data_IF_398710398039
#
_entry.id   IF_398710398039
#
_cell.length_a   1.000
_cell.length_b   1.000
_cell.length_c   1.000
_cell.angle_alpha   90.00
_cell.angle_beta   90.00
_cell.angle_gamma   90.00
#
_symmetry.space_group_name_H-M   'P 1'
#
loop_
_entity.id
_entity.type
_entity.pdbx_description
1 polymer ?
#
# COMPACT_ATOMS: atom_id res chain seq x y z
N UNK A 1 -51.72 -2.61 -4.49
CA UNK A 1 -51.37 -3.28 -3.15
C UNK A 1 -52.10 -4.72 -3.79
N UNK A 2 -51.56 -6.34 -3.55
CA UNK A 2 -52.51 -7.35 -3.78
C UNK A 2 -53.21 -6.99 -2.96
N UNK A 3 -54.68 -7.77 -3.60
CA UNK A 3 -55.87 -8.06 -2.93
C UNK A 3 -55.94 -9.47 -2.59
N UNK A 4 -55.77 -9.60 -1.28
CA UNK A 4 -55.96 -10.72 -0.63
C UNK A 4 -57.16 -11.07 -0.46
N UNK A 5 -57.82 -12.13 -0.83
CA UNK A 5 -59.27 -12.72 -1.21
C UNK A 5 -59.54 -14.25 0.35
N UNK A 6 -58.61 -13.91 0.97
CA UNK A 6 -58.68 -15.77 1.55
C UNK A 6 -58.49 -15.13 2.86
N UNK A 7 -58.66 -15.67 4.24
CA UNK A 7 -57.71 -15.89 5.47
C UNK A 7 -56.59 -16.92 5.07
N UNK A 8 -55.62 -15.91 5.57
CA UNK A 8 -54.14 -16.86 5.38
C UNK A 8 -52.67 -16.22 5.66
N UNK A 9 -51.42 -16.56 5.82
CA UNK A 9 -50.40 -15.63 6.27
C UNK A 9 -49.68 -15.34 4.73
N UNK A 10 -49.75 -14.16 4.65
CA UNK A 10 -49.21 -13.65 3.21
C UNK A 10 -47.77 -13.07 3.74
N UNK A 11 -46.76 -13.92 2.49
CA UNK A 11 -45.64 -13.65 2.80
C UNK A 11 -44.88 -12.44 1.61
N UNK A 12 -45.00 -11.39 1.65
CA UNK A 12 -44.72 -10.20 0.65
C UNK A 12 -43.13 -10.16 0.50
N UNK A 13 -42.11 -10.14 -0.49
CA UNK A 13 -41.01 -9.71 -0.12
C UNK A 13 -41.00 -8.45 -1.08
N UNK A 14 -40.35 -7.76 0.04
CA UNK A 14 -40.58 -6.26 -0.08
C UNK A 14 -38.79 -6.02 -0.08
N UNK A 15 -38.72 -5.11 -1.26
CA UNK A 15 -37.10 -4.88 -1.74
C UNK A 15 -36.65 -3.80 -0.46
N UNK A 16 -35.53 -4.35 -0.10
CA UNK A 16 -34.74 -3.73 1.28
C UNK A 16 -34.56 -2.31 0.99
N UNK A 17 -35.44 -1.46 1.60
CA UNK A 17 -34.63 0.18 1.53
C UNK A 17 -33.26 0.35 2.40
N UNK A 18 -32.74 0.03 3.06
CA UNK A 18 -31.62 -0.30 3.43
C UNK A 18 -30.23 -0.91 1.72
N UNK A 19 -29.62 0.28 1.80
CA UNK A 19 -28.90 -0.04 0.79
C UNK A 19 -27.32 -0.06 1.77
N UNK A 20 -27.11 -1.28 1.70
CA UNK A 20 -25.57 -1.52 2.29
C UNK A 20 -24.55 -0.95 2.27
N UNK A 21 -23.74 -0.09 2.83
CA UNK A 21 -22.27 0.60 2.74
C UNK A 21 -21.33 -0.83 2.23
N UNK A 22 -20.79 -1.35 1.75
CA UNK A 22 -19.38 -2.22 1.51
C UNK A 22 -18.29 -1.92 1.78
N UNK A 23 -17.13 -1.91 2.38
CA UNK A 23 -16.04 -2.07 2.82
C UNK A 23 -15.39 -2.19 1.27
N UNK A 24 -14.39 -0.58 0.76
CA UNK A 24 -13.96 -0.92 -0.27
C UNK A 24 -12.64 -1.73 -0.05
N UNK A 25 -11.72 -2.09 -1.53
CA UNK A 25 -10.42 -3.43 -1.21
C UNK A 25 -9.46 -2.25 -0.54
N UNK A 26 -8.58 -2.40 0.60
CA UNK A 26 -7.58 -1.57 0.64
C UNK A 26 -6.01 -2.29 0.31
N UNK A 27 -5.92 -3.36 -0.54
CA UNK A 27 -5.05 -4.32 -0.85
C UNK A 27 -4.42 -4.12 -2.49
N UNK A 28 -5.24 -3.26 -3.12
CA UNK A 28 -4.36 -3.16 -4.83
C UNK A 28 -3.93 -1.84 -4.79
N UNK A 29 -2.38 -2.38 -5.21
CA UNK A 29 -1.03 -1.45 -5.25
C UNK A 29 -1.04 -0.73 -6.75
N UNK A 30 -1.02 0.28 -7.10
CA UNK A 30 -0.33 0.81 -8.27
C UNK A 30 1.29 1.25 -8.55
N UNK A 31 1.99 0.30 -9.24
CA UNK A 31 3.45 0.40 -9.62
C UNK A 31 3.68 1.27 -10.40
N UNK A 32 4.71 2.00 -10.64
CA UNK A 32 4.98 2.91 -11.58
C UNK A 32 6.44 2.41 -11.75
N UNK A 33 6.74 2.32 -13.07
CA UNK A 33 8.53 2.23 -13.33
C UNK A 33 8.97 2.84 -14.07
N UNK A 34 10.28 3.42 -13.86
CA UNK A 34 11.08 3.81 -14.70
C UNK A 34 11.66 3.20 -16.12
N UNK A 35 11.27 3.09 -17.09
CA UNK A 35 11.82 1.36 -17.84
C UNK A 35 11.82 2.07 -19.46
N UNK A 36 12.82 1.35 -19.97
CA UNK A 36 12.85 2.33 -21.29
C UNK A 36 12.13 1.32 -22.41
N UNK A 37 12.00 1.94 -23.66
CA UNK A 37 10.94 0.87 -24.62
C UNK A 37 12.02 -0.27 -25.21
N UNK A 38 12.83 -1.21 -24.49
CA UNK A 38 13.23 -2.07 -24.83
C UNK A 38 14.53 -2.37 -23.43
N UNK A 39 14.56 -3.44 -22.97
CA UNK A 39 15.48 -3.78 -22.19
C UNK A 39 15.80 -5.25 -22.41
N UNK A 40 17.14 -5.18 -22.13
CA UNK A 40 18.03 -6.27 -22.71
C UNK A 40 18.25 -7.48 -21.18
N UNK A 41 17.85 -8.85 -21.11
CA UNK A 41 17.83 -9.83 -20.32
C UNK A 41 19.13 -10.74 -20.03
N UNK A 42 19.91 -11.73 -19.69
CA UNK A 42 20.29 -12.79 -19.71
C UNK A 42 19.39 -13.79 -19.69
N UNK A 43 19.56 -14.32 -21.40
CA UNK A 43 18.65 -16.16 -21.57
C UNK A 43 19.98 -16.78 -21.52
N UNK A 44 19.35 -18.21 -20.78
CA UNK A 44 20.81 -19.38 -20.65
C UNK A 44 20.49 -20.02 -22.26
N UNK A 45 21.60 -20.22 -22.83
CA UNK A 45 21.53 -21.16 -23.56
C UNK A 45 21.75 -22.68 -23.78
N UNK A 46 20.87 -23.27 -24.39
CA UNK A 46 20.81 -24.52 -24.27
C UNK A 46 21.55 -25.45 -24.62
N UNK A 47 21.90 -26.35 -23.51
CA UNK A 47 23.56 -27.10 -23.90
C UNK A 47 24.85 -27.20 -23.85
N UNK A 48 24.58 -25.66 -22.97
CA UNK A 48 25.86 -24.82 -23.05
C UNK A 48 26.93 -25.05 -21.80
N UNK A 49 26.66 -25.90 -20.62
CA UNK A 49 27.47 -26.76 -19.63
C UNK A 49 26.95 -26.34 -18.54
N UNK A 50 27.73 -26.17 -17.52
CA UNK A 50 27.35 -25.91 -15.95
C UNK A 50 28.61 -25.23 -15.66
N UNK A 51 27.97 -24.16 -15.18
CA UNK A 51 27.26 -22.74 -15.21
C UNK A 51 26.39 -22.50 -16.49
N UNK A 52 25.47 -22.77 -17.37
CA UNK A 52 25.23 -22.19 -17.95
C UNK A 52 25.68 -21.00 -18.97
N UNK A 53 26.27 -21.24 -20.06
CA UNK A 53 26.39 -20.00 -20.88
C UNK A 53 24.74 -18.81 -21.20
N UNK A 54 25.06 -17.82 -21.42
CA UNK A 54 23.85 -16.28 -21.69
C UNK A 54 24.12 -16.04 -22.92
N UNK A 55 22.59 -15.55 -23.63
CA UNK A 55 22.84 -14.46 -24.68
C UNK A 55 22.25 -13.11 -24.26
N UNK A 56 22.39 -11.83 -24.79
CA UNK A 56 21.25 -10.70 -24.58
C UNK A 56 20.11 -11.18 -25.07
N UNK A 57 18.93 -11.18 -24.49
CA UNK A 57 17.81 -11.49 -25.34
C UNK A 57 16.67 -9.94 -24.82
N UNK A 58 16.82 -9.20 -26.15
CA UNK A 58 16.18 -8.21 -25.76
C UNK A 58 14.25 -8.55 -25.55
N UNK A 59 13.75 -7.61 -24.55
CA UNK A 59 12.76 -7.78 -24.35
C UNK A 59 12.08 -6.39 -24.65
N UNK A 60 10.64 -6.06 -25.73
CA UNK A 60 9.89 -5.18 -25.42
C UNK A 60 8.27 -4.99 -24.45
N UNK A 61 8.68 -3.96 -23.11
CA UNK A 61 7.29 -3.94 -22.44
C UNK A 61 6.24 -2.89 -23.05
N UNK A 62 5.23 -3.07 -22.08
CA UNK A 62 4.34 -2.60 -22.54
C UNK A 62 4.48 -0.87 -22.84
N UNK A 63 3.46 -0.75 -23.70
CA UNK A 63 3.74 1.19 -24.09
C UNK A 63 3.64 1.88 -22.71
N UNK A 64 4.61 2.57 -23.18
CA UNK A 64 4.73 4.30 -22.16
C UNK A 64 3.50 4.36 -21.70
N UNK A 65 3.34 4.80 -20.17
CA UNK A 65 1.48 5.16 -19.61
C UNK A 65 0.62 4.06 -20.08
N UNK A 66 0.66 3.34 -20.55
CA UNK A 66 -0.04 1.92 -20.73
C UNK A 66 -0.30 1.50 -19.23
N UNK A 67 -1.76 1.53 -18.46
CA UNK A 67 -1.86 0.55 -17.12
C UNK A 67 -2.13 -0.51 -17.50
N UNK A 68 -1.41 -1.35 -16.90
CA UNK A 68 -2.12 -2.78 -16.88
C UNK A 68 -2.15 -3.76 -16.05
N UNK A 69 -3.53 -4.18 -15.95
CA UNK A 69 -3.75 -4.94 -14.79
C UNK A 69 -2.99 -5.88 -14.43
N UNK A 70 -2.65 -6.68 -13.44
CA UNK A 70 -1.80 -7.69 -13.15
C UNK A 70 -2.46 -8.09 -11.67
N UNK A 71 -2.60 -9.95 -12.38
CA UNK A 71 -3.09 -10.51 -11.00
C UNK A 71 -2.31 -10.94 -10.54
N UNK A 72 -1.30 -11.72 -11.48
CA UNK A 72 -0.23 -12.70 -10.93
C UNK A 72 1.26 -12.19 -11.84
N UNK A 73 2.50 -13.12 -11.62
CA UNK A 73 3.41 -13.30 -11.96
C UNK A 73 3.23 -12.91 -13.15
N UNK A 74 3.05 -14.18 -13.66
CA UNK A 74 2.41 -14.51 -15.53
C UNK A 74 2.27 -13.61 -16.35
N UNK A 75 1.26 -12.55 -15.43
CA UNK A 75 0.70 -11.49 -16.21
C UNK A 75 1.53 -10.33 -16.53
N UNK A 76 2.17 -10.20 -15.16
CA UNK A 76 3.73 -8.88 -15.52
C UNK A 76 4.57 -9.59 -16.75
N UNK A 77 4.85 -10.78 -16.39
CA UNK A 77 5.85 -11.54 -17.69
C UNK A 77 5.52 -11.30 -19.11
N UNK A 78 4.04 -11.43 -19.11
CA UNK A 78 3.26 -11.33 -21.07
C UNK A 78 3.36 -9.77 -20.95
N UNK A 79 3.25 -8.54 -19.71
CA UNK A 79 3.38 -7.45 -20.11
C UNK A 79 4.64 -6.57 -20.52
N UNK A 80 5.10 -7.15 -19.32
CA UNK A 80 7.04 -6.36 -19.10
C UNK A 80 7.89 -7.14 -19.08
N UNK A 81 7.85 -8.95 -19.32
CA UNK A 81 9.00 -9.72 -19.37
C UNK A 81 9.59 -10.19 -18.30
N UNK A 82 10.16 -11.09 -17.82
CA UNK A 82 10.74 -12.07 -16.62
C UNK A 82 11.66 -11.00 -16.16
N UNK A 83 12.35 -11.82 -15.22
CA UNK A 83 14.07 -11.61 -14.57
C UNK A 83 14.89 -11.76 -15.53
N UNK A 84 14.79 -13.24 -15.80
CA UNK A 84 15.57 -13.45 -17.22
C UNK A 84 15.07 -13.52 -18.67
N UNK A 85 15.73 -13.57 -19.58
CA UNK A 85 15.26 -13.66 -21.31
C UNK A 85 14.92 -15.55 -20.96
N UNK A 86 14.21 -15.87 -22.26
CA UNK A 86 13.59 -16.83 -22.46
C UNK A 86 15.26 -17.95 -22.56
N UNK A 87 14.59 -18.92 -22.87
CA UNK A 87 16.34 -19.97 -23.25
C UNK A 87 16.58 -19.60 -24.65
N UNK A 88 17.76 -19.90 -25.28
CA UNK A 88 17.91 -19.38 -26.59
C UNK A 88 18.53 -20.57 -27.02
N UNK A 89 18.37 -20.74 -27.80
CA UNK A 89 19.25 -21.96 -28.99
C UNK A 89 20.57 -22.05 -28.24
N UNK A 90 21.08 -23.68 -28.86
CA UNK A 90 22.38 -23.57 -28.42
C UNK A 90 23.76 -23.30 -29.42
N UNK A 91 23.33 -22.66 -30.61
CA UNK A 91 23.91 -21.82 -31.64
C UNK A 91 23.30 -20.34 -31.34
N UNK A 92 23.16 -19.84 -30.18
CA UNK A 92 23.12 -18.33 -30.11
C UNK A 92 24.44 -18.01 -29.61
N UNK A 93 24.98 -16.82 -29.59
CA UNK A 93 26.12 -15.80 -29.28
C UNK A 93 26.24 -16.00 -27.44
N UNK A 94 27.19 -16.38 -26.99
CA UNK A 94 27.15 -15.86 -25.82
C UNK A 94 27.94 -14.88 -25.70
N UNK A 95 27.70 -14.30 -24.68
CA UNK A 95 27.87 -12.72 -24.03
C UNK A 95 28.51 -13.32 -22.60
N UNK A 96 29.42 -12.30 -22.18
CA UNK A 96 30.21 -12.26 -20.81
C UNK A 96 29.01 -11.59 -20.00
N UNK A 97 28.62 -10.41 -20.42
CA UNK A 97 27.72 -9.75 -19.44
C UNK A 97 26.54 -8.92 -20.32
N UNK A 98 25.24 -8.52 -19.62
CA UNK A 98 24.17 -8.02 -19.94
C UNK A 98 23.83 -6.78 -19.01
N UNK A 99 24.14 -6.07 -19.87
CA UNK A 99 23.52 -4.43 -18.75
C UNK A 99 21.98 -4.27 -18.65
N UNK A 100 21.75 -4.99 -17.52
CA UNK A 100 20.11 -4.55 -17.42
C UNK A 100 19.84 -3.47 -16.62
N UNK A 101 18.50 -2.97 -17.54
CA UNK A 101 18.46 -1.17 -16.58
C UNK A 101 17.69 -1.20 -15.12
N UNK A 102 18.20 -0.76 -14.53
CA UNK A 102 18.14 -0.78 -12.91
C UNK A 102 16.49 -0.25 -12.66
N UNK A 103 15.95 0.14 -13.81
CA UNK A 103 14.40 0.45 -13.14
C UNK A 103 13.79 -0.29 -13.52
N UNK A 104 14.08 -1.49 -14.68
CA UNK A 104 13.20 -2.61 -15.05
C UNK A 104 13.54 -3.49 -14.11
N UNK A 105 14.82 -3.44 -13.72
CA UNK A 105 15.00 -4.18 -12.27
C UNK A 105 14.02 -4.59 -10.76
N UNK A 106 14.11 -2.73 -10.20
CA UNK A 106 13.16 -2.28 -9.59
C UNK A 106 11.84 -2.38 -9.67
N UNK A 107 11.17 -2.49 -10.95
CA UNK A 107 9.58 -2.68 -11.19
C UNK A 107 9.71 -4.06 -10.62
N UNK A 108 10.10 -5.04 -11.51
CA UNK A 108 10.26 -6.09 -11.55
C UNK A 108 10.03 -7.15 -10.08
N UNK A 109 11.27 -6.82 -9.79
CA UNK A 109 11.36 -6.99 -8.13
C UNK A 109 10.56 -6.45 -7.29
N UNK A 110 9.86 -5.46 -7.89
CA UNK A 110 8.70 -5.15 -6.62
C UNK A 110 7.14 -5.68 -6.77
N UNK A 111 7.10 -6.13 -8.26
CA UNK A 111 5.84 -6.56 -8.42
C UNK A 111 5.75 -7.63 -8.16
N UNK A 112 7.01 -8.74 -8.42
CA UNK A 112 7.36 -10.22 -7.43
C UNK A 112 7.30 -10.04 -6.61
N UNK A 113 7.83 -9.25 -5.46
CA UNK A 113 8.16 -9.07 -3.73
C UNK A 113 6.35 -8.91 -3.43
N UNK A 114 5.29 -7.99 -4.23
CA UNK A 114 4.10 -7.67 -4.46
C UNK A 114 3.64 -9.26 -4.11
N UNK A 115 3.81 -10.14 -5.03
CA UNK A 115 2.95 -11.03 -5.07
C UNK A 115 3.62 -12.13 -3.88
N UNK A 116 4.77 -12.56 -3.61
CA UNK A 116 4.86 -13.48 -2.56
C UNK A 116 5.26 -12.94 -1.18
N UNK A 117 4.46 -11.68 -1.14
CA UNK A 117 4.49 -11.25 -0.15
C UNK A 117 2.31 -10.94 0.24
N UNK A 118 1.71 -11.40 -0.40
CA UNK A 118 0.32 -11.69 0.01
C UNK A 118 -0.33 -10.51 -1.09
N UNK A 119 0.37 -9.61 -1.84
CA UNK A 119 -0.60 -9.07 -2.90
C UNK A 119 -1.32 -10.26 -4.15
N UNK A 120 -2.36 -9.83 -4.53
CA UNK A 120 -3.05 -9.86 -5.29
C UNK A 120 -3.63 -9.54 -6.77
N UNK A 121 -3.31 -8.29 -6.77
CA UNK A 121 -4.45 -7.56 -7.62
C UNK A 121 -3.06 -6.33 -7.74
N UNK A 122 -2.60 -5.59 -8.69
CA UNK A 122 -1.98 -4.57 -8.81
C UNK A 122 -2.13 -3.61 -10.26
N UNK A 123 -1.87 -2.95 -10.50
CA UNK A 123 -1.72 -1.99 -12.03
C UNK A 123 -0.45 -1.50 -12.17
N UNK A 124 0.28 -1.49 -13.38
CA UNK A 124 1.85 -1.67 -13.16
C UNK A 124 1.53 -0.45 -14.50
N UNK A 125 2.34 0.59 -14.66
CA UNK A 125 2.56 1.59 -15.41
C UNK A 125 4.11 1.97 -15.38
N UNK A 126 4.30 1.49 -17.17
CA UNK A 126 6.10 2.35 -16.94
C UNK A 126 5.82 3.72 -17.18
N UNK A 127 6.87 4.09 -17.18
CA UNK A 127 7.36 5.89 -18.12
C UNK A 127 8.70 5.58 -18.41
N UNK A 128 8.95 6.59 -19.53
CA UNK A 128 10.41 5.94 -20.17
C UNK A 128 11.36 7.00 -19.15
N UNK A 129 11.14 8.25 -18.76
CA UNK A 129 11.53 8.88 -17.89
C UNK A 129 11.45 9.61 -16.52
N UNK A 130 11.93 9.83 -15.52
CA UNK A 130 11.36 10.28 -14.42
C UNK A 130 10.61 11.52 -14.41
N UNK A 131 10.93 12.43 -15.32
CA UNK A 131 9.57 13.95 -15.86
C UNK A 131 8.60 13.50 -16.52
N UNK A 132 8.34 12.13 -17.12
CA UNK A 132 7.00 11.74 -17.22
C UNK A 132 6.01 11.14 -16.34
N UNK A 133 6.60 11.08 -15.01
CA UNK A 133 5.87 10.87 -13.65
C UNK A 133 4.17 11.71 -13.62
N UNK A 134 4.27 12.73 -14.13
CA UNK A 134 3.21 13.16 -13.64
C UNK A 134 1.84 12.58 -15.02
N UNK A 135 2.21 11.92 -15.96
CA UNK A 135 1.41 11.26 -16.89
C UNK A 135 0.61 10.10 -16.81
N UNK A 136 1.91 9.23 -16.05
CA UNK A 136 1.59 7.75 -15.04
C UNK A 136 0.52 7.84 -14.05
N UNK A 137 0.90 9.19 -13.29
CA UNK A 137 0.12 9.02 -12.30
C UNK A 137 -1.68 9.77 -12.81
N UNK A 138 -1.38 10.14 -13.59
CA UNK A 138 -3.00 11.14 -14.00
C UNK A 138 -3.30 9.96 -15.15
N UNK A 139 -2.84 8.48 -15.35
CA UNK A 139 -3.51 7.41 -16.24
C UNK A 139 -4.14 6.49 -15.12
N UNK A 140 -3.09 6.40 -13.80
CA UNK A 140 -3.50 5.82 -12.21
C UNK A 140 -4.75 6.39 -11.67
N UNK A 141 -5.13 8.07 -11.69
CA UNK A 141 -5.84 8.70 -11.16
C UNK A 141 -6.88 8.08 -11.30
N UNK A 142 -7.61 7.76 -12.37
CA UNK A 142 -9.33 7.50 -12.79
C UNK A 142 -10.00 5.16 -12.32
N UNK A 143 -8.65 4.96 -11.44
CA UNK A 143 -8.70 4.07 -10.84
C UNK A 143 -8.98 3.49 -9.84
N UNK A 144 -10.27 3.64 -9.11
CA UNK A 144 -10.73 3.94 -7.94
C UNK A 144 -10.07 2.73 -6.90
N UNK A 145 -9.74 1.91 -7.22
CA UNK A 145 -9.23 0.41 -6.28
C UNK A 145 -8.55 0.17 -5.65
N UNK A 146 -7.11 1.82 -6.75
CA UNK A 146 -5.71 1.56 -6.19
C UNK A 146 -5.89 2.33 -4.72
N UNK A 147 -5.44 1.16 -3.32
CA UNK A 147 -5.11 1.77 -2.18
C UNK A 147 -3.93 2.65 -1.35
N UNK A 148 -2.77 1.84 -2.42
CA UNK A 148 -2.13 2.24 -2.70
C UNK A 148 -1.12 2.63 -3.81
N UNK A 149 -0.16 3.67 -3.77
CA UNK A 149 1.06 3.60 -4.92
C UNK A 149 2.11 3.60 -4.63
N UNK A 150 3.42 3.27 -5.69
CA UNK A 150 4.91 3.09 -5.35
C UNK A 150 5.81 3.28 -6.69
N UNK A 151 6.86 3.75 -6.56
CA UNK A 151 7.41 4.37 -7.54
C UNK A 151 9.20 3.62 -6.72
N UNK A 152 9.29 1.99 -7.27
CA UNK A 152 10.14 1.25 -6.75
C UNK A 152 11.36 1.76 -7.35
N UNK A 153 12.58 2.32 -5.98
CA UNK A 153 13.91 3.05 -6.78
C UNK A 153 14.30 3.86 -7.09
N UNK A 154 13.32 4.77 -6.91
CA UNK A 154 13.20 6.26 -7.09
C UNK A 154 13.22 6.86 -6.02
N UNK A 155 14.05 7.87 -5.52
CA UNK A 155 14.28 8.43 -4.19
C UNK A 155 14.62 10.05 -4.53
N UNK A 156 14.62 10.53 -5.83
CA UNK A 156 14.31 12.00 -6.11
C UNK A 156 13.66 12.30 -5.19
N UNK A 157 13.56 13.59 -4.92
CA UNK A 157 12.87 14.63 -4.44
C UNK A 157 11.29 14.76 -5.13
N UNK A 158 11.61 15.43 -6.24
CA UNK A 158 10.87 15.87 -7.11
C UNK A 158 9.44 14.30 -7.67
N UNK A 159 10.53 13.48 -7.65
CA UNK A 159 9.25 12.51 -7.97
C UNK A 159 8.46 11.76 -6.73
N UNK A 160 9.05 11.84 -5.68
CA UNK A 160 8.47 11.31 -4.65
C UNK A 160 7.44 12.49 -3.53
N UNK A 161 8.11 14.15 -3.97
CA UNK A 161 6.57 14.99 -3.73
C UNK A 161 5.48 14.80 -5.12
N UNK A 162 6.10 14.64 -6.41
CA UNK A 162 4.78 13.70 -6.95
C UNK A 162 3.87 12.81 -6.51
N UNK A 163 4.03 11.99 -6.19
CA UNK A 163 3.50 10.73 -5.84
C UNK A 163 2.76 10.86 -4.30
N UNK A 164 3.30 12.42 -3.39
CA UNK A 164 2.37 12.45 -1.89
C UNK A 164 1.44 13.19 -2.70
N UNK A 165 1.75 14.47 -3.39
CA UNK A 165 1.06 15.86 -4.09
C UNK A 165 -0.37 14.48 -4.92
N UNK A 166 -0.24 13.58 -5.52
CA UNK A 166 -1.13 12.66 -6.37
C UNK A 166 -2.17 12.24 -4.82
N UNK A 167 -1.62 11.41 -4.08
CA UNK A 167 -2.26 11.18 -3.00
C UNK A 167 -3.01 12.06 -1.92
N UNK A 168 -2.18 13.50 -1.74
CA UNK A 168 -2.83 14.37 -0.98
C UNK A 168 -4.05 14.75 -1.34
N UNK A 169 -4.22 15.16 -3.31
CA UNK A 169 -5.05 15.60 -4.31
C UNK A 169 -6.32 14.63 -3.96
N UNK A 170 -6.46 13.26 -4.47
CA UNK A 170 -6.82 12.69 -4.16
C UNK A 170 -7.84 11.83 -2.93
N UNK A 171 -6.93 11.65 -2.07
CA UNK A 171 -7.49 11.28 -0.69
C UNK A 171 -7.85 9.98 -0.46
N UNK A 172 -7.94 9.18 -1.51
CA UNK A 172 -8.28 7.85 -1.62
C UNK A 172 -6.81 6.86 -1.28
N UNK A 173 -5.98 7.35 -1.96
CA UNK A 173 -4.71 6.10 -1.58
C UNK A 173 -3.33 6.59 -1.03
N UNK A 174 -2.43 5.74 -0.67
CA UNK A 174 -1.63 6.48 0.35
C UNK A 174 -0.01 5.49 -0.64
N UNK A 175 0.88 6.74 -0.21
CA UNK A 175 2.14 6.60 -1.38
C UNK A 175 3.21 5.43 -0.11
N UNK A 176 3.51 4.53 -0.71
CA UNK A 176 4.69 3.62 -0.07
C UNK A 176 6.20 4.27 -0.43
N UNK A 177 6.94 4.69 -0.19
CA UNK A 177 8.61 5.59 -0.81
C UNK A 177 9.69 4.72 -0.29
N UNK A 178 10.37 4.92 -0.93
CA UNK A 178 11.86 4.40 -0.80
C UNK A 178 12.63 5.27 -0.05
N UNK A 179 13.85 5.00 1.23
CA UNK A 179 14.22 5.85 1.51
C UNK A 179 15.98 6.04 0.87
N UNK A 180 16.88 6.56 1.11
CA UNK A 180 18.20 6.48 0.15
C UNK A 180 18.71 5.20 0.10
N UNK A 181 19.25 4.40 -0.79
CA UNK A 181 19.91 3.29 -0.75
C UNK A 181 21.15 3.77 -0.27
N UNK A 182 21.64 4.48 -0.13
CA UNK A 182 23.44 4.70 0.53
C UNK A 182 23.35 5.64 1.56
N UNK A 183 23.55 5.11 2.96
CA UNK A 183 23.27 6.60 3.88
C UNK A 183 24.60 6.24 4.30
N UNK A 184 25.95 7.90 4.80
CA UNK A 184 27.20 7.65 5.73
C UNK A 184 26.48 8.06 6.57
N UNK A 185 25.55 8.58 7.18
CA UNK A 185 24.83 8.84 8.69
C UNK A 185 22.85 7.96 8.13
N UNK A 186 22.79 7.45 9.41
CA UNK A 186 21.33 7.21 9.57
C UNK A 186 20.46 8.52 10.19
N UNK A 187 20.17 9.53 9.66
CA UNK A 187 19.30 10.79 9.82
C UNK A 187 18.27 10.82 9.07
N UNK A 188 17.44 11.60 9.28
CA UNK A 188 16.01 11.68 8.67
C UNK A 188 16.78 12.62 7.39
N UNK A 189 17.26 13.34 6.72
CA UNK A 189 17.88 14.45 6.07
C UNK A 189 18.87 13.31 5.19
N UNK A 190 19.83 12.27 5.77
CA UNK A 190 20.40 11.35 4.56
C UNK A 190 19.67 10.48 3.90
N UNK A 191 17.98 10.37 4.61
CA UNK A 191 17.24 9.04 4.16
C UNK A 191 16.54 9.50 3.37
N UNK A 192 15.36 10.78 3.76
CA UNK A 192 14.55 11.09 3.22
C UNK A 192 14.89 12.60 2.63
N UNK A 193 16.13 12.87 2.52
CA UNK A 193 16.15 13.79 1.85
C UNK A 193 15.59 15.37 2.12
N UNK A 194 15.26 16.48 1.12
CA UNK A 194 14.30 17.13 1.53
C UNK A 194 12.79 16.98 1.33
N UNK A 195 12.73 16.02 0.95
CA UNK A 195 11.21 15.50 0.50
C UNK A 195 10.13 15.91 1.64
N UNK A 196 9.17 16.45 1.47
CA UNK A 196 8.05 17.15 2.19
C UNK A 196 7.36 16.18 3.05
N UNK A 197 7.56 16.28 4.04
CA UNK A 197 6.37 15.54 5.19
C UNK A 197 4.67 15.60 4.47
N UNK A 198 4.04 14.28 4.93
CA UNK A 198 2.69 14.29 4.61
C UNK A 198 2.21 13.01 5.66
N UNK A 199 1.07 12.85 6.02
CA UNK A 199 0.05 12.07 6.17
C UNK A 199 -0.10 10.42 5.25
N UNK A 200 -0.03 11.09 4.16
CA UNK A 200 -0.85 10.37 3.01
C UNK A 200 0.64 9.80 2.57
N UNK A 201 1.72 9.43 3.27
CA UNK A 201 3.20 8.81 2.66
C UNK A 201 3.54 7.95 3.70
N UNK A 202 4.57 7.27 3.94
CA UNK A 202 5.31 6.78 4.13
C UNK A 202 6.79 6.07 3.57
N UNK A 203 7.61 6.31 4.84
CA UNK A 203 8.89 6.42 3.82
C UNK A 203 9.50 4.85 4.61
N UNK A 204 10.11 3.97 3.93
CA UNK A 204 11.19 2.84 4.49
C UNK A 204 12.42 2.73 3.88
N UNK A 205 13.40 2.11 5.26
CA UNK A 205 14.77 2.42 5.33
C UNK A 205 15.33 0.91 5.70
N UNK A 206 16.38 0.07 5.83
CA UNK A 206 17.14 0.18 4.66
C UNK A 206 16.43 -0.78 3.52
N UNK A 207 17.05 -0.71 2.22
CA UNK A 207 16.79 -1.26 1.02
C UNK A 207 17.31 -3.01 1.73
N UNK A 208 16.41 -3.55 1.07
CA UNK A 208 16.41 -5.02 0.97
C UNK A 208 17.15 -5.81 0.03
N UNK A 209 17.82 -7.27 0.44
CA UNK A 209 18.62 -7.92 -0.20
C UNK A 209 17.78 -8.82 -0.83
N UNK A 210 17.60 -9.34 -2.09
CA UNK A 210 16.46 -10.73 -2.19
C UNK A 210 17.23 -10.93 -3.44
N UNK A 211 17.04 -12.32 -3.68
CA UNK A 211 17.85 -13.25 -4.84
C UNK A 211 17.30 -12.70 -5.85
N UNK A 212 18.16 -12.36 -6.71
CA UNK A 212 17.53 -12.02 -8.74
C UNK A 212 18.57 -13.16 -9.35
N UNK A 213 17.44 -14.21 -10.37
CA UNK A 213 17.76 -14.95 -11.05
C UNK A 213 19.03 -14.78 -12.23
N UNK A 214 18.92 -13.42 -12.79
CA UNK A 214 19.36 -12.98 -13.74
C UNK A 214 21.04 -12.66 -13.09
N UNK A 215 20.72 -12.33 -12.02
CA UNK A 215 22.49 -11.91 -11.16
C UNK A 215 23.03 -13.52 -10.89
N UNK A 216 22.76 -14.11 -10.41
CA UNK A 216 22.97 -15.75 -10.33
C UNK A 216 23.52 -16.44 -11.88
N UNK A 217 22.43 -15.77 -12.88
CA UNK A 217 23.13 -16.54 -14.13
C UNK A 217 24.40 -15.65 -14.51
N UNK A 218 25.00 -14.59 -14.18
CA UNK A 218 25.83 -13.97 -14.83
C UNK A 218 26.89 -14.49 -14.07
N UNK A 219 26.96 -14.22 -12.65
CA UNK A 219 27.80 -14.66 -11.61
C UNK A 219 27.64 -15.16 -11.42
N UNK A 220 27.92 -16.99 -11.48
CA UNK A 220 27.56 -17.91 -10.88
C UNK A 220 28.23 -18.20 -9.80
N UNK A 221 29.24 -17.65 -8.93
CA UNK A 221 29.53 -17.69 -8.09
C UNK A 221 29.93 -17.17 -7.16
N UNK A 222 28.21 -16.33 -7.15
CA UNK A 222 27.94 -15.22 -6.16
C UNK A 222 26.80 -15.95 -5.62
N UNK A 223 25.89 -15.53 -4.17
CA UNK A 223 24.88 -15.99 -3.80
C UNK A 223 23.51 -15.40 -4.86
N UNK A 224 24.01 -14.53 -6.04
CA UNK A 224 23.08 -14.28 -6.63
C UNK A 224 21.71 -13.05 -5.86
N UNK A 225 22.34 -12.31 -4.57
CA UNK A 225 21.22 -10.93 -4.18
C UNK A 225 22.02 -9.98 -4.62
N UNK A 226 20.95 -9.38 -4.76
CA UNK A 226 21.06 -7.91 -5.44
C UNK A 226 20.39 -7.05 -3.91
N UNK A 227 20.79 -5.69 -3.60
CA UNK A 227 20.10 -4.68 -3.11
C UNK A 227 18.62 -4.38 -4.08
N UNK A 228 17.52 -4.40 -3.60
CA UNK A 228 16.07 -3.62 -4.73
C UNK A 228 15.52 -2.80 -3.08
N UNK A 229 14.96 -1.92 -3.95
CA UNK A 229 13.96 -0.87 -3.13
C UNK A 229 12.82 -1.71 -2.33
N UNK A 230 12.51 -1.45 -1.11
CA UNK A 230 11.39 -2.46 0.04
C UNK A 230 9.76 -1.84 -0.66
N UNK A 231 9.53 -1.19 -1.19
CA UNK A 231 8.13 -0.55 -1.54
C UNK A 231 7.60 -1.41 -1.83
N UNK A 232 7.79 -1.89 -3.10
CA UNK A 232 6.72 -2.88 -3.77
C UNK A 232 6.58 -4.67 -2.89
N UNK A 233 7.62 -5.14 -2.14
CA UNK A 233 7.75 -6.02 -1.21
C UNK A 233 6.42 -5.65 -0.06
N UNK A 234 6.53 -3.97 0.40
CA UNK A 234 6.13 -3.72 1.35
C UNK A 234 4.53 -3.21 1.15
N UNK A 235 4.33 -3.23 -0.14
CA UNK A 235 2.97 -2.96 -0.62
C UNK A 235 2.10 -4.39 -0.52
N UNK A 236 2.93 -5.73 -0.54
CA UNK A 236 2.56 -6.85 -0.54
C UNK A 236 1.87 -7.03 0.84
N UNK A 237 3.09 -6.46 1.83
CA UNK A 237 3.16 -6.91 3.43
C UNK A 237 1.89 -6.33 3.77
N UNK A 238 1.56 -5.04 3.22
CA UNK A 238 -0.03 -3.99 3.15
C UNK A 238 -0.79 -4.67 3.11
N UNK A 239 -1.13 -5.37 1.46
CA UNK A 239 -1.82 -6.40 1.71
C UNK A 239 -2.48 -7.63 2.06
N UNK A 240 -1.53 -8.45 2.37
CA UNK A 240 -1.47 -9.63 3.81
C UNK A 240 -2.12 -8.92 4.69
N UNK A 241 -1.55 -8.02 5.70
CA UNK A 241 -2.35 -7.69 7.20
C UNK A 241 -3.24 -7.20 6.77
N UNK A 242 -3.93 -6.14 5.58
CA UNK A 242 -5.63 -6.16 5.70
C UNK A 242 -6.19 -7.68 5.09
N UNK A 243 -5.88 -8.32 4.26
CA UNK A 243 -6.44 -9.65 4.10
C UNK A 243 -6.81 -10.74 5.67
N UNK A 244 -5.42 -10.53 6.58
CA UNK A 244 -5.37 -11.47 7.67
C UNK A 244 -5.87 -10.61 9.10
N UNK A 245 -5.89 -9.28 9.16
CA UNK A 245 -6.37 -8.77 10.27
C UNK A 245 -6.74 -7.61 10.01
N UNK A 246 -7.29 -6.71 8.76
CA UNK A 246 -7.80 -5.89 8.70
C UNK A 246 -7.10 -4.31 8.51
N UNK A 247 -7.32 -3.44 7.79
CA UNK A 247 -6.65 -2.18 7.73
C UNK A 247 -5.79 -1.53 8.88
N UNK A 248 -7.03 -1.68 9.99
CA UNK A 248 -6.40 -0.99 11.70
C UNK A 248 -4.93 -1.38 12.02
N UNK A 249 -4.89 -2.87 11.66
CA UNK A 249 -3.97 -3.18 12.28
C UNK A 249 -2.44 -2.37 11.17
N UNK A 250 -1.60 -1.98 11.98
CA UNK A 250 -0.09 -0.92 11.85
C UNK A 250 0.52 -2.48 10.70
N UNK A 251 1.05 -2.27 9.64
CA UNK A 251 1.41 -3.35 8.94
C UNK A 251 3.05 -3.21 9.15
N UNK A 252 3.65 -3.42 10.41
CA UNK A 252 4.66 -3.65 11.17
C UNK A 252 4.92 -4.91 11.87
N UNK A 253 5.66 -4.94 12.18
CA UNK A 253 6.14 -6.10 13.30
C UNK A 253 5.82 -7.38 12.02
N UNK A 254 5.36 -7.63 10.60
CA UNK A 254 5.24 -8.38 9.80
C UNK A 254 6.65 -8.64 9.07
N UNK A 255 7.24 -9.97 8.69
CA UNK A 255 8.21 -10.33 7.96
C UNK A 255 8.05 -10.10 6.71
N UNK A 256 9.25 -10.03 5.69
CA UNK A 256 9.09 -9.48 4.35
C UNK A 256 9.46 -10.57 3.91
N UNK A 257 8.46 -11.58 2.98
CA UNK A 257 9.40 -12.60 2.49
C UNK A 257 9.67 -12.32 1.24
N UNK A 258 10.51 -13.31 0.82
CA UNK A 258 12.08 -13.06 0.12
C UNK A 258 13.10 -12.10 0.33
N UNK A 259 12.96 -11.52 1.19
CA UNK A 259 14.37 -10.67 1.82
C UNK A 259 15.00 -11.67 2.47
N UNK A 260 16.40 -11.98 1.83
CA UNK A 260 17.54 -12.18 2.07
C UNK A 260 18.13 -11.93 3.01
N UNK A 261 18.11 -10.17 3.35
CA UNK A 261 19.42 -9.39 3.95
C UNK A 261 18.65 -8.25 3.90
N UNK A 262 19.68 -7.30 4.40
CA UNK A 262 19.00 -5.32 4.22
C UNK A 262 20.93 -5.19 4.01
N UNK A 263 20.07 -4.38 3.49
CA UNK A 263 21.82 -3.53 2.89
C UNK A 263 22.73 -2.73 4.03
N UNK A 264 21.69 -2.48 5.34
CA UNK A 264 22.42 -1.72 6.32
C UNK A 264 21.68 -2.58 7.86
N UNK A 265 22.35 -3.11 8.49
CA UNK A 265 21.84 -3.69 9.98
C UNK A 265 21.51 -2.69 11.01
N UNK A 266 20.60 -1.71 11.32
CA UNK A 266 20.51 -0.65 12.10
C UNK A 266 20.43 -0.85 13.66
N UNK A 267 20.94 -0.73 14.44
CA UNK A 267 21.10 -0.29 16.29
C UNK A 267 19.69 0.11 16.87
N UNK A 268 19.01 -0.48 17.90
CA UNK A 268 18.26 0.34 18.38
C UNK A 268 18.43 1.76 18.47
N UNK A 269 19.48 2.35 19.13
CA UNK A 269 19.88 3.65 19.35
C UNK A 269 19.59 4.31 17.91
N UNK A 270 20.40 3.72 16.65
CA UNK A 270 20.31 4.50 15.77
C UNK A 270 18.72 4.67 15.00
N UNK A 271 18.08 3.83 15.38
CA UNK A 271 16.43 3.56 14.95
C UNK A 271 15.83 4.54 15.74
N UNK A 272 16.32 4.97 17.10
CA UNK A 272 15.59 5.99 18.19
C UNK A 272 16.08 7.05 17.53
N UNK A 273 17.18 7.33 16.74
CA UNK A 273 16.53 8.69 15.99
C UNK A 273 15.47 8.95 14.97
N UNK A 274 15.66 7.46 14.31
CA UNK A 274 15.13 7.85 12.75
C UNK A 274 12.99 7.50 13.08
N UNK A 275 12.81 7.16 13.61
CA UNK A 275 11.27 6.84 14.48
C UNK A 275 10.18 8.20 14.68
N UNK A 276 11.59 8.76 15.49
CA UNK A 276 10.62 10.34 15.65
C UNK A 276 10.03 11.04 14.22
N UNK A 277 10.78 10.99 13.50
CA UNK A 277 10.84 12.11 12.33
C UNK A 277 9.80 10.97 11.36
N UNK A 278 9.27 10.39 11.53
CA UNK A 278 8.90 8.74 11.03
C UNK A 278 9.68 8.27 9.69
N UNK A 279 10.87 8.19 9.90
CA UNK A 279 11.79 6.83 9.21
C UNK A 279 11.56 5.51 9.35
N UNK A 280 10.58 4.66 8.41
CA UNK A 280 10.57 3.14 8.96
C UNK A 280 11.30 2.22 8.73
N UNK A 281 12.05 1.75 9.75
CA UNK A 281 13.00 0.99 9.58
C UNK A 281 12.89 -0.57 9.68
N UNK A 282 13.23 -1.38 8.57
CA UNK A 282 13.11 -2.25 8.55
C UNK A 282 14.34 -3.52 8.96
N UNK A 283 14.34 -4.22 10.01
CA UNK A 283 15.65 -4.64 10.60
C UNK A 283 15.07 -6.22 10.69
N UNK A 284 16.22 -6.83 11.31
CA UNK A 284 16.59 -8.13 11.09
C UNK A 284 16.80 -8.90 12.92
N UNK A 285 15.62 -10.07 13.12
CA UNK A 285 15.56 -10.28 14.42
C UNK A 285 15.85 -11.51 14.10
N UNK A 286 16.34 -12.39 14.92
CA UNK A 286 16.78 -14.17 14.34
C UNK A 286 16.41 -14.49 13.14
N UNK A 287 17.57 -14.01 12.29
CA UNK A 287 17.49 -14.04 11.01
C UNK A 287 15.98 -13.68 10.29
N UNK A 288 14.90 -13.14 11.10
CA UNK A 288 13.73 -12.50 9.95
C UNK A 288 14.06 -10.91 10.23
N UNK A 289 14.11 -10.48 8.43
CA UNK A 289 13.69 -9.50 8.05
C UNK A 289 12.78 -9.07 8.30
N UNK A 290 12.08 -7.77 9.29
CA UNK A 290 10.87 -7.20 9.61
C UNK A 290 10.88 -6.11 9.44
N UNK A 291 8.99 -5.64 8.96
CA UNK A 291 8.79 -4.40 9.07
C UNK A 291 8.67 -3.68 10.59
N UNK A 292 9.97 -2.66 10.79
CA UNK A 292 9.82 -2.14 12.27
C UNK A 292 9.45 -0.68 12.74
N UNK A 293 8.47 -0.40 11.78
CA UNK A 293 7.94 0.68 11.81
C UNK A 293 7.19 1.43 11.10
N UNK A 294 5.39 1.91 11.46
CA UNK A 294 4.66 2.14 11.02
C UNK A 294 3.87 3.71 11.24
N UNK A 295 4.88 4.41 10.93
CA UNK A 295 4.74 6.49 10.93
C UNK A 295 4.56 6.44 9.44
N UNK A 296 3.61 7.60 9.34
CA UNK A 296 3.64 8.20 7.96
C UNK A 296 4.63 9.36 8.27
N UNK A 297 5.49 10.10 7.29
CA UNK A 297 6.16 11.36 7.11
C UNK A 297 6.01 12.18 8.11
N UNK A 298 7.02 12.63 8.70
CA UNK A 298 6.95 13.83 10.00
C UNK A 298 6.50 13.34 11.05
N UNK A 299 6.14 11.64 11.72
CA UNK A 299 6.18 10.89 12.80
C UNK A 299 5.74 11.77 13.65
N UNK A 300 6.06 12.37 14.88
CA UNK A 300 6.10 12.95 15.95
C UNK A 300 5.00 14.43 15.65
N UNK A 301 5.62 15.13 14.93
CA UNK A 301 5.09 16.27 14.05
C UNK A 301 3.74 15.94 13.11
N UNK A 302 3.12 14.68 13.27
CA UNK A 302 2.14 14.83 12.49
C UNK A 302 0.84 13.95 13.53
N UNK A 303 0.43 14.92 14.05
CA UNK A 303 -0.23 13.99 16.07
C UNK A 303 -1.25 13.03 15.83
N UNK A 304 -2.01 13.99 14.42
CA UNK A 304 -3.45 12.87 14.16
C UNK A 304 -3.60 11.81 13.60
N UNK A 305 -2.54 12.04 12.56
CA UNK A 305 -2.02 11.29 11.54
C UNK A 305 -0.55 10.36 11.63
N UNK A 306 -0.28 10.33 12.89
CA UNK A 306 1.48 9.93 12.94
C UNK A 306 1.49 8.48 12.25
N UNK A 307 0.21 7.57 12.39
CA UNK A 307 0.55 6.07 12.20
C UNK A 307 -0.37 5.52 10.60
N UNK A 308 0.38 4.63 10.14
CA UNK A 308 0.41 4.70 8.64
C UNK A 308 -1.46 3.54 8.35
N UNK A 309 -1.41 2.89 9.91
CA UNK A 309 -2.77 2.66 10.35
C UNK A 309 -4.43 3.24 10.23
N UNK A 310 -3.92 4.83 10.68
CA UNK A 310 -4.50 5.66 10.76
C UNK A 310 -5.25 6.26 10.06
N UNK A 311 -4.20 6.42 9.10
CA UNK A 311 -4.40 7.14 8.07
C UNK A 311 -5.45 6.39 6.93
N UNK A 312 -4.75 5.03 6.79
CA UNK A 312 -5.44 4.00 5.58
C UNK A 312 -6.77 3.50 6.30
N UNK A 313 -6.94 4.12 7.58
CA UNK A 313 -8.53 3.83 8.11
C UNK A 313 -9.42 4.99 7.34
N UNK A 314 -8.78 5.97 8.00
CA UNK A 314 -9.70 6.73 7.45
C UNK A 314 -9.98 7.41 5.65
N UNK A 315 -8.85 6.68 4.92
CA UNK A 315 -9.00 6.50 3.36
C UNK A 315 -10.12 5.47 3.10
N UNK A 316 -10.03 4.05 3.73
CA UNK A 316 -10.89 3.12 3.99
C UNK A 316 -12.62 3.88 4.42
N UNK A 317 -12.81 4.12 5.14
CA UNK A 317 -13.73 4.62 5.88
C UNK A 317 -14.59 5.90 4.53
N UNK A 318 -13.96 6.96 3.96
CA UNK A 318 -13.74 7.83 3.39
C UNK A 318 -14.60 7.18 1.78
N UNK A 319 -13.76 6.67 1.40
CA UNK A 319 -14.01 5.36 -0.07
C UNK A 319 -15.00 4.73 0.32
N UNK A 320 -15.38 3.81 1.34
CA UNK A 320 -16.77 2.99 1.61
C UNK A 320 -17.70 4.15 1.47
N UNK A 321 -17.72 5.32 2.29
CA UNK A 321 -18.82 6.06 2.30
C UNK A 321 -19.48 6.39 0.97
N UNK A 322 -18.39 7.33 0.50
CA UNK A 322 -18.62 7.77 -0.26
C UNK A 322 -19.11 6.82 -1.37
N UNK A 323 -18.64 5.93 -1.87
CA UNK A 323 -19.19 4.72 -3.08
C UNK A 323 -20.90 4.49 -2.41
N UNK A 324 -20.89 3.94 -1.01
CA UNK A 324 -21.62 3.19 -0.69
C UNK A 324 -23.43 4.21 -0.26
N UNK A 325 -22.86 5.79 -0.86
CA UNK A 325 -23.86 6.94 -0.32
C UNK A 325 -24.33 7.26 -1.73
N UNK A 326 -23.58 7.42 -3.01
CA UNK A 326 -23.89 7.40 -4.27
C UNK A 326 -25.38 8.15 -4.32
N UNK A 327 -26.58 6.83 -4.02
CA UNK A 327 -27.74 7.12 -4.08
C UNK A 327 -28.40 7.75 -3.48
N UNK A 328 -27.51 8.69 -2.69
CA UNK A 328 -28.08 10.35 -2.00
C UNK A 328 -28.43 11.43 -3.16
N UNK A 329 -27.39 11.09 -4.07
CA UNK A 329 -27.70 12.13 -4.44
C UNK A 329 -28.89 12.51 -5.67
N UNK A 330 -29.44 13.68 -5.58
CA UNK A 330 -30.69 14.23 -6.54
C UNK A 330 -31.81 13.77 -5.35
N UNK A 331 -31.62 12.95 -4.30
CA UNK A 331 -32.89 12.75 -3.39
C UNK A 331 -33.84 14.10 -2.77
N UNK A 332 -34.74 13.63 -2.16
CA UNK A 332 -35.33 14.66 -1.51
C UNK A 332 -34.91 15.12 -0.44
N UNK A 333 -34.59 16.50 -0.30
CA UNK A 333 -33.77 16.69 0.82
C UNK A 333 -34.20 17.09 1.87
N UNK A 334 -34.85 15.84 2.85
CA UNK A 334 -35.93 15.78 4.09
C UNK A 334 -35.43 15.27 4.91
N UNK A 335 -36.22 15.15 6.21
CA UNK A 335 -35.95 14.49 7.39
C UNK A 335 -35.60 12.79 6.79
N UNK A 336 -36.74 12.52 6.13
CA UNK A 336 -36.70 10.80 5.72
C UNK A 336 -35.14 10.37 5.03
N UNK A 337 -34.69 11.23 3.91
CA UNK A 337 -33.51 11.06 3.88
C UNK A 337 -32.22 11.16 4.37
N UNK A 338 -32.39 12.11 5.78
CA UNK A 338 -31.41 12.21 6.94
C UNK A 338 -31.26 10.57 7.85
N UNK A 339 -32.72 10.45 8.04
CA UNK A 339 -33.15 9.17 8.90
C UNK A 339 -32.17 7.61 7.64
N UNK A 340 -32.14 7.79 6.97
CA UNK A 340 -31.79 6.68 5.99
C UNK A 340 -29.99 6.63 6.06
N UNK A 341 -29.71 7.97 5.46
CA UNK A 341 -28.23 8.21 5.81
C UNK A 341 -27.56 7.78 7.35
N UNK A 342 -28.10 8.52 8.19
CA UNK A 342 -27.95 8.13 9.65
C UNK A 342 -28.22 6.62 9.92
N UNK A 343 -28.81 5.81 9.19
CA UNK A 343 -29.26 4.31 9.56
C UNK A 343 -28.20 3.87 8.79
N UNK A 344 -27.65 3.97 7.51
CA UNK A 344 -26.96 3.56 6.54
C UNK A 344 -25.34 3.25 7.17
N UNK A 345 -24.73 4.17 7.73
CA UNK A 345 -23.72 4.96 8.32
C UNK A 345 -23.21 4.29 9.50
N UNK A 346 -23.93 4.00 10.31
CA UNK A 346 -24.38 3.93 11.05
C UNK A 346 -24.04 1.99 11.48
N UNK A 347 -24.84 1.93 10.34
CA UNK A 347 -24.70 0.12 10.17
C UNK A 347 -23.58 -0.68 9.59
N UNK A 348 -22.47 0.71 9.02
CA UNK A 348 -21.67 -0.10 8.59
C UNK A 348 -20.25 0.51 9.38
N UNK A 349 -20.26 1.39 9.96
CA UNK A 349 -19.64 2.09 11.12
C UNK A 349 -19.67 0.77 12.59
N UNK A 350 -20.54 -0.23 12.58
CA UNK A 350 -20.84 -0.58 13.57
C UNK A 350 -20.29 -2.22 12.92
N UNK A 351 -20.21 -2.30 11.98
CA UNK A 351 -19.64 -3.50 11.34
C UNK A 351 -18.15 -3.13 11.68
N UNK A 352 -17.54 -1.94 11.35
CA UNK A 352 -16.04 -1.65 11.33
C UNK A 352 -15.65 -1.94 12.88
N UNK A 353 -16.45 -1.22 13.45
CA UNK A 353 -16.25 -1.42 15.40
C UNK A 353 -16.01 -2.87 15.73
N UNK A 354 -17.25 -3.43 14.91
CA UNK A 354 -17.52 -5.14 15.20
C UNK A 354 -15.57 -5.92 14.94
N UNK A 355 -15.11 -5.12 13.95
CA UNK A 355 -13.84 -5.73 13.43
C UNK A 355 -12.55 -5.10 14.40
N UNK A 356 -13.00 -4.84 15.36
CA UNK A 356 -12.05 -3.96 16.36
C UNK A 356 -10.97 -2.89 15.28
N UNK A 357 -11.61 -1.96 14.63
CA UNK A 357 -10.99 -1.12 13.78
C UNK A 357 -11.08 0.34 14.81
N UNK A 358 -12.00 0.53 15.30
CA UNK A 358 -12.70 1.61 16.37
C UNK A 358 -12.77 1.30 17.89
N UNK A 359 -11.97 2.36 18.44
CA UNK A 359 -11.94 2.63 20.18
C UNK A 359 -12.87 2.44 20.61
N UNK A 360 -13.72 1.67 21.94
CA UNK A 360 -14.78 1.80 22.49
C UNK A 360 -15.00 0.34 22.80
N UNK A 361 -16.39 0.39 24.17
CA UNK A 361 -16.88 -1.00 25.06
C UNK A 361 -17.85 -1.08 24.25
N UNK A 362 -18.63 0.26 24.21
CA UNK A 362 -20.15 0.57 23.14
C UNK A 362 -19.51 1.10 21.62
N UNK A 363 -21.08 0.87 20.72
CA UNK A 363 -20.92 1.73 19.38
C UNK A 363 -20.78 3.33 19.76
N UNK A 364 -21.52 3.55 20.85
CA UNK A 364 -21.47 5.18 21.19
C UNK A 364 -20.40 5.37 21.50
N UNK A 365 -19.52 5.12 22.22
CA UNK A 365 -18.44 5.36 22.73
C UNK A 365 -17.17 5.76 21.22
N UNK A 366 -17.12 4.49 20.27
CA UNK A 366 -16.52 3.92 19.09
C UNK A 366 -17.02 5.44 17.75
N UNK A 367 -18.01 6.05 17.89
CA UNK A 367 -18.31 7.10 16.58
C UNK A 367 -19.21 7.29 16.92
N UNK A 368 -20.17 8.58 16.14
CA UNK A 368 -21.10 9.03 16.55
C UNK A 368 -21.55 9.42 14.58
N UNK A 369 -22.87 10.01 14.41
CA UNK A 369 -23.65 9.75 12.92
C UNK A 369 -24.53 11.08 13.64
N UNK A 370 -24.48 12.53 12.87
CA UNK A 370 -25.41 13.46 13.05
C UNK A 370 -25.60 13.77 11.58
N UNK A 371 -27.65 13.67 11.22
CA UNK A 371 -27.52 14.52 9.99
C UNK A 371 -29.02 14.65 10.77
N UNK A 372 -29.35 15.92 10.99
CA UNK A 372 -30.31 16.31 11.69
C UNK A 372 -30.88 18.41 11.24
N UNK A 373 -31.30 18.92 11.55
CA UNK A 373 -31.97 20.12 11.28
C UNK A 373 -31.08 20.94 11.52
N UNK A 374 -29.93 20.72 12.52
CA UNK A 374 -29.03 21.81 13.19
C UNK A 374 -27.90 21.45 12.17
N UNK A 375 -27.70 20.53 11.40
CA UNK A 375 -26.40 20.07 10.48
C UNK A 375 -27.00 20.86 9.26
N UNK A 376 -28.17 20.56 8.98
CA UNK A 376 -28.73 20.76 7.46
C UNK A 376 -29.93 22.18 7.73
N UNK A 377 -29.64 23.29 8.18
CA UNK A 377 -31.13 24.51 8.54
C UNK A 377 -31.20 24.50 7.00
N UNK A 378 -31.95 25.96 7.18
CA UNK A 378 -32.47 26.10 5.73
C UNK A 378 -31.69 26.47 4.45
N UNK A 379 -30.29 27.22 5.47
CA UNK A 379 -29.88 27.94 4.41
C UNK A 379 -29.03 26.86 3.70
N UNK A 380 -28.72 25.76 4.60
CA UNK A 380 -27.94 24.56 3.84
C UNK A 380 -28.38 23.70 2.72
N UNK A 381 -29.97 23.38 2.93
CA UNK A 381 -30.81 22.78 1.91
C UNK A 381 -31.10 23.48 0.81
N UNK A 382 -31.55 24.91 1.02
CA UNK A 382 -31.36 25.84 -0.17
C UNK A 382 -30.01 25.94 -1.67
N UNK A 383 -28.73 25.81 -0.43
CA UNK A 383 -27.70 25.48 -1.15
C UNK A 383 -27.92 23.97 -1.79
N UNK A 384 -28.67 23.23 -2.01
CA UNK A 384 -28.78 21.63 -2.57
C UNK A 384 -27.56 21.10 -1.68
N UNK A 385 -27.17 21.14 -0.54
CA UNK A 385 -26.24 20.44 0.53
C UNK A 385 -27.27 19.58 1.31
N UNK A 386 -26.41 18.19 1.90
CA UNK A 386 -26.85 17.72 2.92
C UNK A 386 -25.82 17.41 3.94
N UNK A 387 -25.62 17.67 4.86
CA UNK A 387 -24.42 17.69 5.23
C UNK A 387 -24.75 16.88 6.72
N UNK A 388 -23.49 15.94 6.60
CA UNK A 388 -23.67 14.50 7.75
C UNK A 388 -21.83 14.73 8.41
N UNK A 389 -22.25 14.29 9.44
CA UNK A 389 -20.99 14.22 10.90
C UNK A 389 -20.46 13.64 10.74
N UNK A 390 -19.43 12.67 11.32
CA UNK A 390 -18.97 11.51 11.36
C UNK A 390 -18.00 11.67 12.46
N UNK A 391 -18.33 10.74 13.87
CA UNK A 391 -16.88 11.14 14.27
C UNK A 391 -16.12 9.48 14.68
N UNK A 392 -15.51 9.16 14.43
CA UNK A 392 -14.75 8.05 15.10
C UNK A 392 -13.48 8.06 15.78
N UNK A 393 -13.45 6.70 17.06
CA UNK A 393 -12.65 6.81 17.90
C UNK A 393 -11.27 5.21 17.04
N UNK A 394 -10.25 6.25 16.09
CA UNK A 394 -9.66 4.80 15.93
C UNK A 394 -8.62 4.15 16.60
N UNK A 395 -8.05 2.85 16.58
CA UNK A 395 -7.13 2.16 17.82
C UNK A 395 -6.01 2.82 16.91
N UNK A 396 -5.23 2.91 17.48
CA UNK A 396 -4.12 2.97 17.83
C UNK A 396 -3.05 1.96 18.03
N UNK A 397 -1.75 1.85 17.41
CA UNK A 397 -0.98 0.89 17.73
C UNK A 397 -0.15 0.69 18.75
N UNK A 398 0.47 -0.20 19.83
CA UNK A 398 0.87 -0.04 20.75
C UNK A 398 2.35 0.29 20.42
N UNK A 399 3.04 0.85 19.79
CA UNK A 399 4.70 1.01 19.49
C UNK A 399 5.61 0.89 20.47
N UNK A 400 5.19 1.10 21.68
CA UNK A 400 5.86 0.89 22.85
C UNK A 400 5.05 0.14 23.84
N UNK A 401 5.83 -0.97 24.66
CA UNK A 401 5.51 -1.86 25.29
C UNK A 401 6.66 -1.55 26.57
N UNK A 402 6.06 -1.07 28.05
CA UNK A 402 6.71 -0.67 28.90
C UNK A 402 7.04 -1.72 30.03
N UNK A 403 7.33 -2.39 30.16
CA UNK A 403 7.43 -3.56 31.83
C UNK A 403 8.46 -2.52 32.60
N UNK A 404 7.90 -2.60 33.62
CA UNK A 404 8.35 -1.97 35.03
C UNK A 404 8.93 -3.04 35.97
N UNK A 405 10.03 -3.60 36.48
CA UNK A 405 10.25 -3.94 37.07
C UNK A 405 10.93 -3.47 38.27
N UNK A 406 10.50 -3.73 39.69
CA UNK A 406 11.10 -3.61 41.14
C UNK A 406 11.31 -4.65 42.00
N UNK A 407 12.21 -4.64 42.08
CA UNK A 407 12.95 -5.48 43.47
C UNK A 407 12.12 -5.45 44.76
N UNK A 408 11.01 -6.52 44.66
CA UNK A 408 10.39 -6.83 46.20
C UNK A 408 11.18 -7.77 47.05
N UNK A 409 11.05 -7.50 48.34
CA UNK A 409 11.68 -7.52 49.22
C UNK A 409 10.92 -8.82 50.12
N UNK A 410 10.12 -9.56 49.81
CA UNK A 410 9.00 -10.15 50.14
C UNK A 410 8.68 -9.59 51.53
N UNK A 411 7.46 -10.20 52.21
CA UNK A 411 6.74 -10.06 53.63
C UNK A 411 8.01 -10.16 54.33
N UNK A 412 8.23 -9.44 54.75
CA UNK A 412 9.06 -9.11 56.28
C UNK A 412 7.97 -10.11 57.52
N UNK A 413 8.35 -11.13 58.20
CA UNK A 413 8.20 -11.92 59.04
C UNK A 413 7.92 -11.22 60.23
#
# INVERSE_FOLDING_TARGET
MPEYLAPGVYVEEVPSAVKPIAGVSTSTAGFIGVVPDSVQLPGPIKGSGSPPKFASVAVTPAAANEVKLVTSWSDFVKYFGDLIGGEQPGTATAVDTVAINDGYRHLAQAVYGFFNNGGTRCFVVRIAAEADLSKALDALAPIDEIASVALPGVTTQASQEGLIDHCESLQSRFAILDGAMTADEFTKANIQGATKDSSYAAIYFPWIRVFDPSEKLMHPNTDGTIAVAPSGHLAGVYARVDTERGVHKAPANEPIRGALGVVYRLTKAQQAGLNPPGVNVIRVFDGNKKVWGARTMGGNANADFKYVNVRRVFIFLRESIDGGTQWVVFEPNDPSLWAKIIRNVTAFLTNVWRAGALFGTTPQEAFYVKCDAETNPPEVRDLGQVITEIGVAIVRPAEFVIFRISQWAGPQK
#
